data_IF_459251372941
#
_entry.id   IF_459251372941
#
_cell.length_a   1.000
_cell.length_b   1.000
_cell.length_c   1.000
_cell.angle_alpha   90.00
_cell.angle_beta   90.00
_cell.angle_gamma   90.00
#
_symmetry.space_group_name_H-M   'P 1'
#
loop_
_entity.id
_entity.type
_entity.pdbx_description
1 polymer ?
#
# COMPACT_ATOMS: atom_id res chain seq x y z
N UNK A 1 -8.48 4.67 12.89
CA UNK A 1 -6.89 3.81 12.69
C UNK A 1 -6.10 3.04 11.19
N UNK A 2 -7.48 2.47 10.73
CA UNK A 2 -7.29 1.93 9.35
C UNK A 2 -6.86 2.49 8.15
N UNK A 3 -7.03 4.01 8.04
CA UNK A 3 -6.91 5.03 7.40
C UNK A 3 -5.95 5.89 7.30
N UNK A 4 -5.41 5.85 8.82
CA UNK A 4 -4.12 6.36 8.91
C UNK A 4 -3.06 5.61 8.07
N UNK A 5 -3.01 4.48 7.97
CA UNK A 5 -2.27 2.99 7.09
C UNK A 5 -2.97 3.24 5.85
N UNK A 6 -3.89 3.81 5.30
CA UNK A 6 -3.85 3.35 3.88
C UNK A 6 -3.53 4.53 3.12
N UNK A 7 -3.56 5.29 3.98
CA UNK A 7 -2.68 7.05 3.20
C UNK A 7 -0.94 6.47 3.13
N UNK A 8 -0.81 5.87 2.28
CA UNK A 8 0.70 5.55 2.38
C UNK A 8 1.78 6.66 2.16
N UNK A 9 1.10 7.61 1.79
CA UNK A 9 1.32 8.73 1.80
C UNK A 9 1.72 9.22 3.14
N UNK A 10 2.63 9.66 3.72
CA UNK A 10 2.61 9.83 5.43
C UNK A 10 2.21 11.76 4.70
N UNK A 11 0.97 11.85 4.98
CA UNK A 11 0.65 13.48 4.65
C UNK A 11 0.70 13.62 5.99
N UNK A 12 0.90 14.66 6.55
CA UNK A 12 0.91 15.23 8.00
C UNK A 12 -0.12 16.56 7.31
N UNK A 13 -0.94 17.09 8.62
CA UNK A 13 -1.49 18.38 8.01
C UNK A 13 -0.18 19.00 8.40
N UNK A 14 -0.47 20.07 7.92
CA UNK A 14 0.50 21.51 8.07
C UNK A 14 1.67 21.23 6.71
N UNK A 15 2.47 19.88 6.66
CA UNK A 15 3.58 19.08 6.03
C UNK A 15 3.19 18.76 4.60
N UNK A 16 2.30 17.75 5.01
CA UNK A 16 1.54 17.09 3.17
C UNK A 16 2.77 16.15 3.22
N UNK A 17 3.25 15.72 2.49
CA UNK A 17 4.49 14.79 1.93
C UNK A 17 5.69 15.18 2.21
N UNK A 18 6.25 15.73 2.34
CA UNK A 18 7.28 16.99 2.83
C UNK A 18 7.78 16.66 4.04
N UNK A 19 8.21 15.48 4.60
CA UNK A 19 8.18 15.32 5.98
C UNK A 19 9.65 14.95 6.75
N UNK A 20 10.07 15.93 7.87
CA UNK A 20 11.32 15.67 8.16
C UNK A 20 11.19 14.04 8.68
N UNK A 21 12.89 14.05 8.83
CA UNK A 21 13.33 12.98 9.05
C UNK A 21 12.97 12.69 10.35
N UNK A 22 12.87 13.27 11.18
CA UNK A 22 12.75 13.26 12.96
C UNK A 22 10.92 12.57 13.00
N UNK A 23 10.25 13.25 12.12
CA UNK A 23 8.55 12.81 11.57
C UNK A 23 8.59 12.01 11.10
N UNK A 24 9.83 11.15 10.53
CA UNK A 24 9.48 9.83 9.76
C UNK A 24 9.31 8.85 10.61
N UNK A 25 10.81 8.97 11.73
CA UNK A 25 11.13 7.94 12.78
C UNK A 25 9.92 8.14 13.71
N UNK A 26 9.43 9.06 14.04
CA UNK A 26 7.86 9.22 15.14
C UNK A 26 7.05 8.32 14.33
N UNK A 27 6.72 8.72 12.99
CA UNK A 27 5.32 7.64 11.71
C UNK A 27 6.02 6.25 12.24
N UNK A 28 6.90 5.73 12.00
CA UNK A 28 7.87 4.65 11.82
C UNK A 28 7.56 3.74 13.20
N UNK A 29 7.88 4.59 13.94
CA UNK A 29 7.96 3.78 15.50
C UNK A 29 6.24 3.88 16.14
N UNK A 30 5.46 4.75 15.63
CA UNK A 30 4.06 4.26 15.82
C UNK A 30 3.53 2.91 15.59
N UNK A 31 4.07 2.79 14.25
CA UNK A 31 3.89 1.42 13.59
C UNK A 31 4.46 0.03 14.68
N UNK A 32 5.35 -0.04 15.05
CA UNK A 32 5.74 -0.66 15.76
C UNK A 32 5.52 -0.89 16.68
N UNK A 33 4.76 0.31 17.55
CA UNK A 33 4.14 0.35 19.29
C UNK A 33 2.99 -0.46 19.15
N UNK A 34 2.42 -0.73 17.49
CA UNK A 34 1.09 -1.31 17.26
C UNK A 34 1.18 -2.78 16.57
N UNK A 35 2.16 -3.17 17.01
CA UNK A 35 2.90 -4.32 16.47
C UNK A 35 2.60 -4.80 14.99
N UNK A 36 2.79 -3.35 14.02
CA UNK A 36 3.16 -3.45 12.77
C UNK A 36 4.74 -3.20 12.17
N UNK A 37 5.17 -3.69 11.25
CA UNK A 37 6.29 -4.04 11.30
C UNK A 37 6.90 -4.25 9.84
N UNK A 38 5.62 -3.69 8.95
CA UNK A 38 5.21 -4.31 7.77
C UNK A 38 4.84 -2.53 7.16
N UNK A 39 5.00 -1.93 5.66
CA UNK A 39 4.69 -0.54 5.28
C UNK A 39 4.70 -0.81 3.58
N UNK A 40 3.77 -0.48 3.12
CA UNK A 40 3.76 -0.42 1.80
C UNK A 40 3.36 0.91 1.27
N UNK A 41 4.30 1.72 0.33
CA UNK A 41 3.66 2.87 -0.12
C UNK A 41 2.94 2.95 -1.39
N UNK A 42 1.62 3.47 -0.78
CA UNK A 42 0.73 3.44 -2.10
C UNK A 42 0.86 5.49 -2.72
N UNK A 43 1.00 5.35 -3.94
CA UNK A 43 1.49 4.53 -5.11
C UNK A 43 2.26 5.34 -5.49
N UNK A 44 3.39 6.17 -4.49
CA UNK A 44 4.45 6.90 -4.96
C UNK A 44 5.72 6.37 -4.60
N UNK A 45 6.89 6.48 -5.55
CA UNK A 45 8.15 6.07 -4.44
C UNK A 45 8.33 7.16 -3.24
N UNK A 46 8.72 6.33 -2.23
CA UNK A 46 8.76 7.34 -0.90
C UNK A 46 9.83 8.59 -1.20
N UNK A 47 10.34 9.38 -0.48
CA UNK A 47 11.14 10.32 0.21
C UNK A 47 12.65 9.23 0.78
N UNK A 48 13.88 9.84 0.75
CA UNK A 48 14.64 9.09 0.71
C UNK A 48 14.87 8.91 2.49
N UNK A 49 14.33 10.74 3.11
CA UNK A 49 14.37 10.12 4.53
C UNK A 49 13.47 9.08 4.94
N UNK A 50 12.36 8.61 4.81
CA UNK A 50 11.61 7.91 4.83
C UNK A 50 11.60 6.40 4.58
N UNK A 51 12.46 6.35 3.90
CA UNK A 51 13.20 4.62 3.05
C UNK A 51 14.56 4.52 4.19
N UNK A 52 15.16 5.88 4.34
CA UNK A 52 16.07 5.58 6.11
C UNK A 52 15.53 5.70 7.40
N UNK A 53 14.49 6.14 7.56
CA UNK A 53 13.27 6.09 8.85
C UNK A 53 13.18 4.27 8.86
N UNK A 54 12.93 4.17 7.95
CA UNK A 54 12.51 2.77 7.95
C UNK A 54 13.79 1.76 8.28
N UNK A 55 14.47 1.89 7.93
CA UNK A 55 15.91 1.37 7.79
C UNK A 55 16.36 1.66 9.58
N UNK A 56 16.61 2.63 10.15
CA UNK A 56 16.45 3.08 11.11
C UNK A 56 16.08 2.47 12.73
N UNK A 57 14.53 2.42 12.13
CA UNK A 57 13.45 2.39 12.78
C UNK A 57 13.27 0.61 12.72
N UNK A 58 13.07 -0.34 11.82
CA UNK A 58 13.22 -1.65 11.87
C UNK A 58 12.11 -1.86 10.95
N UNK A 59 11.58 -0.79 10.35
CA UNK A 59 9.91 -1.23 9.32
C UNK A 59 10.20 -2.01 7.76
N UNK A 60 9.82 -2.37 7.34
CA UNK A 60 10.20 -3.21 6.14
C UNK A 60 9.05 -3.09 5.83
N UNK A 61 9.86 -2.55 4.44
CA UNK A 61 9.22 -1.68 3.12
C UNK A 61 8.67 -2.60 1.82
N UNK A 62 7.71 -2.10 1.27
CA UNK A 62 7.74 -2.11 -0.66
C UNK A 62 8.20 -1.08 -1.22
N UNK A 63 8.94 -1.01 -1.95
CA UNK A 63 9.25 -0.19 -3.31
C UNK A 63 8.24 0.37 -4.22
N UNK A 64 7.80 0.94 -4.27
CA UNK A 64 6.70 1.03 -5.77
C UNK A 64 7.11 1.50 -7.00
N UNK A 65 6.87 1.22 -8.10
CA UNK A 65 7.38 2.11 -9.26
C UNK A 65 6.77 3.92 -9.45
N UNK A 66 6.36 4.01 -8.79
CA UNK A 66 5.07 5.17 -8.86
C UNK A 66 3.55 4.42 -9.91
N UNK A 67 2.42 5.52 -9.77
CA UNK A 67 1.23 4.54 -10.10
C UNK A 67 0.23 5.42 -10.65
N UNK A 68 -0.50 5.21 -11.93
CA UNK A 68 -1.68 5.76 -11.99
C UNK A 68 -2.69 4.75 -11.29
N UNK A 69 -2.70 4.25 -10.91
CA UNK A 69 -4.07 3.28 -10.65
C UNK A 69 -4.13 1.55 -11.24
N UNK A 70 -3.69 2.17 -12.63
CA UNK A 70 -4.13 0.93 -13.84
C UNK A 70 -3.00 0.83 -14.27
N UNK A 71 -2.76 -0.13 -15.10
CA UNK A 71 -1.70 -0.64 -15.84
C UNK A 71 -1.51 0.60 -17.33
N UNK A 72 -0.32 1.48 -17.18
CA UNK A 72 -0.13 2.70 -17.82
C UNK A 72 0.35 1.71 -19.88
N UNK A 73 0.40 2.64 -20.52
CA UNK A 73 0.91 2.36 -22.06
C UNK A 73 1.43 3.70 -22.53
N UNK A 74 2.12 2.84 -23.35
CA UNK A 74 2.96 3.84 -24.28
C UNK A 74 4.24 4.94 -23.48
N UNK A 75 4.52 5.96 -23.45
CA UNK A 75 5.39 6.92 -22.95
C UNK A 75 4.88 7.02 -21.15
N UNK A 76 3.67 7.27 -21.01
CA UNK A 76 3.84 6.47 -19.22
C UNK A 76 3.97 5.45 -18.75
N UNK A 77 3.98 4.12 -19.27
CA UNK A 77 4.93 2.80 -18.84
C UNK A 77 6.09 3.49 -19.21
N UNK A 78 6.72 3.91 -20.17
CA UNK A 78 8.24 4.00 -19.99
C UNK A 78 8.40 5.13 -18.75
N UNK A 79 7.95 5.81 -18.30
CA UNK A 79 8.36 6.72 -17.28
C UNK A 79 8.18 6.18 -16.08
N UNK A 80 7.54 5.31 -15.77
CA UNK A 80 7.14 4.08 -14.35
C UNK A 80 8.61 3.06 -14.71
N UNK A 81 8.90 2.52 -15.58
CA UNK A 81 10.05 1.62 -15.73
C UNK A 81 11.03 2.73 -15.60
N UNK A 82 11.62 3.53 -16.12
CA UNK A 82 12.22 4.71 -15.86
C UNK A 82 12.46 5.06 -14.26
N UNK A 83 11.22 5.55 -13.37
CA UNK A 83 11.09 5.37 -12.71
C UNK A 83 11.52 4.30 -11.48
N UNK A 84 11.19 2.81 -11.54
CA UNK A 84 11.45 1.61 -10.94
C UNK A 84 13.36 1.40 -11.03
N UNK A 85 13.62 1.77 -11.86
CA UNK A 85 15.08 1.84 -12.56
C UNK A 85 15.53 2.45 -11.66
N UNK A 86 15.49 3.80 -11.82
CA UNK A 86 16.08 4.99 -10.39
C UNK A 86 15.82 4.71 -9.22
N UNK A 87 14.86 3.98 -8.48
CA UNK A 87 14.34 3.96 -7.41
C UNK A 87 15.54 2.83 -6.84
N UNK A 88 15.26 1.41 -7.64
CA UNK A 88 16.17 0.54 -7.21
C UNK A 88 17.88 0.79 -7.31
N UNK A 89 18.36 2.03 -8.36
CA UNK A 89 19.37 2.16 -8.02
C UNK A 89 20.04 3.01 -6.74
N UNK A 90 18.96 4.04 -6.87
CA UNK A 90 19.27 4.57 -5.68
C UNK A 90 18.83 3.99 -4.59
N UNK A 91 17.87 2.96 -4.15
CA UNK A 91 17.55 2.54 -2.67
C UNK A 91 18.20 0.87 -2.77
N UNK A 92 18.67 0.31 -3.65
CA UNK A 92 18.94 -1.14 -3.69
C UNK A 92 19.84 -1.46 -2.36
N UNK A 93 20.66 -0.76 -1.68
CA UNK A 93 21.38 -0.94 0.00
C UNK A 93 20.56 -0.60 0.91
N UNK A 94 19.24 -0.27 0.83
CA UNK A 94 18.44 0.36 1.95
C UNK A 94 17.71 -1.57 2.37
N UNK A 95 18.03 -1.47 3.80
CA UNK A 95 18.00 -3.19 4.07
C UNK A 95 16.71 -3.36 4.07
N UNK A 96 15.74 -2.52 4.83
CA UNK A 96 14.52 -2.39 5.12
C UNK A 96 13.63 -2.88 3.37
N UNK A 97 14.22 -2.46 2.60
CA UNK A 97 13.54 -3.02 1.38
C UNK A 97 13.32 -4.29 1.01
N UNK A 98 11.79 -5.12 1.23
CA UNK A 98 12.43 -6.51 0.49
C UNK A 98 11.37 -6.72 -0.54
N UNK A 99 10.71 -5.52 -0.71
CA UNK A 99 10.16 -5.71 -2.31
C UNK A 99 9.93 -4.98 -2.85
N UNK A 100 10.12 -5.24 -4.41
CA UNK A 100 9.75 -4.29 -5.55
C UNK A 100 8.43 -4.19 -5.96
N UNK A 101 7.59 -3.18 -6.62
CA UNK A 101 5.83 -3.09 -6.37
C UNK A 101 6.24 -2.43 -7.99
N UNK A 102 5.52 -3.22 -9.35
CA UNK A 102 5.67 -2.66 -10.52
C UNK A 102 4.27 -1.62 -10.65
N UNK A 103 3.82 -1.53 -9.97
CA UNK A 103 2.27 -0.08 -9.66
C UNK A 103 1.32 -1.46 -8.91
N UNK A 104 0.04 -0.58 -9.20
CA UNK A 104 -0.52 -0.60 -8.02
C UNK A 104 -2.01 -2.09 -8.53
N UNK A 105 -2.51 -1.50 -9.82
CA UNK A 105 -3.65 -2.59 -10.17
C UNK A 105 -3.60 -3.24 -11.76
N UNK A 106 -3.77 -4.22 -11.93
CA UNK A 106 -4.05 -4.85 -12.82
C UNK A 106 -2.75 -4.41 -14.19
N UNK A 107 -1.61 -4.59 -13.32
CA UNK A 107 -0.48 -4.95 -14.72
C UNK A 107 -0.39 -5.97 -15.14
N UNK A 108 -0.22 -5.76 -16.42
CA UNK A 108 0.01 -6.83 -17.55
C UNK A 108 1.45 -7.62 -17.23
N UNK A 109 1.37 -8.96 -17.84
CA UNK A 109 1.63 -10.10 -17.78
C UNK A 109 3.34 -9.60 -18.01
N UNK A 110 3.50 -8.34 -19.58
CA UNK A 110 4.25 -8.20 -20.27
C UNK A 110 5.48 -6.81 -19.17
N UNK A 111 4.16 -6.24 -18.82
CA UNK A 111 4.94 -5.05 -17.60
C UNK A 111 5.77 -5.78 -16.55
N UNK A 112 5.12 -7.00 -16.03
CA UNK A 112 5.49 -7.50 -15.39
C UNK A 112 6.83 -8.29 -15.39
N UNK A 113 7.10 -8.76 -16.92
CA UNK A 113 8.22 -9.35 -17.24
C UNK A 113 9.59 -8.24 -17.76
N UNK A 114 8.77 -6.70 -17.64
CA UNK A 114 9.95 -6.06 -18.09
C UNK A 114 10.22 -5.21 -16.64
N UNK A 115 9.65 -5.61 -15.74
CA UNK A 115 9.84 -4.82 -13.95
C UNK A 115 10.80 -5.64 -13.75
N UNK A 116 10.48 -7.11 -13.77
CA UNK A 116 11.51 -8.24 -13.40
C UNK A 116 12.73 -7.80 -14.15
N UNK A 117 12.79 -7.84 -15.54
CA UNK A 117 14.18 -8.20 -15.66
C UNK A 117 15.22 -6.62 -15.52
N UNK A 118 14.65 -5.37 -15.18
CA UNK A 118 15.02 -4.15 -14.75
C UNK A 118 15.74 -4.39 -13.21
N UNK A 119 14.37 -4.82 -12.51
CA UNK A 119 15.52 -5.54 -10.69
C UNK A 119 16.51 -6.37 -11.17
N UNK A 120 16.29 -7.46 -12.16
CA UNK A 120 17.39 -8.20 -12.39
C UNK A 120 18.85 -7.63 -12.92
N UNK A 121 18.42 -6.45 -13.60
CA UNK A 121 19.52 -5.95 -13.81
C UNK A 121 20.49 -5.04 -13.21
N UNK A 122 19.31 -4.16 -11.94
CA UNK A 122 19.85 -3.43 -11.26
C UNK A 122 20.43 -3.71 -10.02
N UNK A 123 19.41 -4.92 -9.45
CA UNK A 123 19.40 -5.52 -7.96
C UNK A 123 19.88 -6.88 -8.29
N UNK A 124 20.62 -7.55 -8.68
CA UNK A 124 20.87 -9.04 -9.09
C UNK A 124 21.18 -9.68 -8.00
N UNK A 125 21.44 -9.32 -6.90
CA UNK A 125 21.48 -10.08 -6.11
C UNK A 125 20.94 -9.89 -4.83
N UNK A 126 19.96 -8.28 -4.70
CA UNK A 126 19.07 -7.87 -3.69
C UNK A 126 18.08 -8.89 -2.66
N UNK A 127 17.71 -9.77 -3.64
CA UNK A 127 16.69 -11.18 -4.01
C UNK A 127 15.68 -10.97 -3.51
N UNK A 128 14.81 -9.28 -4.12
CA UNK A 128 13.54 -8.74 -3.55
C UNK A 128 13.18 -8.85 -4.71
N UNK A 129 11.61 -9.74 -4.59
CA UNK A 129 10.64 -9.72 -5.17
C UNK A 129 10.33 -8.98 -5.52
N UNK A 130 9.35 -9.43 -7.05
CA UNK A 130 8.68 -8.50 -7.72
C UNK A 130 7.37 -8.70 -7.99
N UNK A 131 6.37 -7.29 -7.82
CA UNK A 131 5.06 -8.00 -7.62
C UNK A 131 4.00 -6.65 -7.89
N UNK A 132 2.82 -6.84 -7.56
CA UNK A 132 1.79 -5.56 -7.40
C UNK A 132 0.93 -6.43 -6.90
N UNK A 133 -0.47 -5.68 -7.02
CA UNK A 133 -1.47 -5.89 -5.94
C UNK A 133 -2.70 -6.85 -7.79
N UNK A 134 -3.37 -7.33 -7.50
CA UNK A 134 -4.37 -8.02 -8.40
C UNK A 134 -3.59 -9.00 -9.72
N UNK A 135 -2.84 -9.41 -8.59
CA UNK A 135 -1.85 -10.59 -9.72
C UNK A 135 -2.40 -12.09 -9.40
N UNK A 136 -3.36 -12.64 -8.80
CA UNK A 136 -4.08 -13.29 -8.79
C UNK A 136 -3.55 -14.82 -9.83
N UNK A 137 -3.69 -14.12 -11.15
CA UNK A 137 -3.75 -15.24 -12.34
C UNK A 137 -2.40 -14.48 -12.91
N UNK A 138 -1.00 -14.13 -12.54
CA UNK A 138 -0.23 -13.57 -13.16
C UNK A 138 0.88 -14.56 -12.66
N UNK A 139 1.12 -15.63 -13.06
CA UNK A 139 2.04 -16.70 -12.75
C UNK A 139 3.67 -16.24 -12.94
N UNK A 140 4.02 -14.82 -13.54
CA UNK A 140 5.63 -14.05 -13.42
C UNK A 140 5.67 -13.27 -12.40
N UNK A 141 3.90 -13.01 -11.53
CA UNK A 141 4.72 -12.14 -10.38
C UNK A 141 5.30 -13.22 -9.46
N UNK A 142 6.01 -12.60 -8.79
CA UNK A 142 6.98 -13.51 -7.88
C UNK A 142 6.24 -12.97 -6.04
N UNK A 143 5.13 -12.01 -6.05
CA UNK A 143 4.17 -11.84 -5.01
C UNK A 143 3.04 -11.05 -5.78
N UNK A 144 1.92 -11.23 -5.03
CA UNK A 144 0.33 -10.99 -5.52
C UNK A 144 -0.36 -10.25 -4.04
N UNK A 145 -1.42 -9.02 -4.62
CA UNK A 145 -1.55 -8.46 -3.44
C UNK A 145 -3.18 -8.65 -3.89
N UNK A 146 -3.57 -8.29 -3.04
CA UNK A 146 -5.87 -8.53 -2.73
C UNK A 146 -5.91 -7.17 -2.28
N UNK A 147 -6.89 -6.53 -2.32
CA UNK A 147 -7.61 -5.34 -1.25
C UNK A 147 -8.27 -5.80 -0.27
N UNK A 148 -9.74 -6.83 -0.48
CA UNK A 148 -10.19 -7.06 0.28
C UNK A 148 -10.04 -8.40 1.06
N UNK A 149 -9.90 -9.17 0.31
CA UNK A 149 -9.61 -10.50 0.57
C UNK A 149 -8.15 -11.25 0.47
N UNK A 150 -7.91 -12.17 0.96
CA UNK A 150 -6.86 -13.12 1.04
C UNK A 150 -7.15 -14.14 0.23
N UNK A 151 -7.36 -14.10 -1.09
CA UNK A 151 -7.11 -15.16 -2.35
C UNK A 151 -5.82 -16.37 -2.32
N UNK A 152 -5.82 -17.83 -2.30
CA UNK A 152 -4.38 -18.10 -2.75
C UNK A 152 -4.30 -18.49 -4.32
N UNK A 153 -2.97 -17.78 -4.76
CA UNK A 153 -1.88 -18.30 -5.72
C UNK A 153 -1.97 -19.39 -6.20
N UNK A 154 -1.88 -20.38 -7.25
CA UNK A 154 -1.09 -21.19 -7.14
C UNK A 154 0.44 -21.37 -7.45
N UNK A 155 0.55 -20.35 -8.03
CA UNK A 155 2.27 -19.88 -8.72
C UNK A 155 2.69 -18.65 -7.28
N UNK A 156 2.60 -17.74 -6.85
CA UNK A 156 3.21 -16.73 -5.79
C UNK A 156 2.46 -16.85 -4.35
N UNK A 157 3.49 -16.31 -3.21
CA UNK A 157 2.78 -15.73 -2.05
C UNK A 157 1.33 -14.50 -2.39
N UNK A 158 0.74 -14.80 -1.94
CA UNK A 158 -0.24 -13.99 -2.13
C UNK A 158 -0.77 -13.31 -0.18
N UNK A 159 -0.72 -12.12 -0.27
CA UNK A 159 -0.75 -10.69 1.05
C UNK A 159 -1.92 -9.84 0.22
N UNK A 160 -2.72 -9.37 1.92
CA UNK A 160 -3.61 -7.86 1.69
C UNK A 160 -3.29 -6.89 1.92
N UNK A 161 -2.80 -6.47 0.52
CA UNK A 161 -1.91 -4.99 0.31
C UNK A 161 -2.64 -3.97 1.18
N UNK A 162 -4.38 -4.08 0.79
CA UNK A 162 -5.18 -3.26 1.02
C UNK A 162 -5.91 -3.73 1.57
N UNK A 163 -6.18 -4.20 2.89
CA UNK A 163 -6.91 -4.82 3.64
C UNK A 163 -7.70 -3.99 4.27
N UNK A 164 -9.38 -4.08 4.66
CA UNK A 164 -10.03 -3.33 5.73
C UNK A 164 -10.83 -2.37 5.10
N UNK A 165 -10.35 -1.70 4.18
CA UNK A 165 -10.92 -0.61 3.22
C UNK A 165 -12.35 -1.23 3.03
N UNK A 166 -13.39 0.14 4.08
CA UNK A 166 -14.51 -0.30 3.67
C UNK A 166 -15.14 0.82 3.04
N UNK A 167 -15.60 0.95 1.79
CA UNK A 167 -16.38 1.51 0.47
C UNK A 167 -17.38 2.60 1.66
N UNK A 168 -18.43 2.03 3.00
CA UNK A 168 -19.44 2.46 3.09
C UNK A 168 -18.88 3.63 4.10
N UNK A 169 -17.46 3.55 4.46
CA UNK A 169 -16.83 3.97 5.45
C UNK A 169 -16.13 5.31 4.81
N UNK A 170 -15.80 5.27 3.87
CA UNK A 170 -15.26 6.17 2.56
C UNK A 170 -16.17 7.26 2.33
N UNK A 171 -17.48 6.41 2.06
CA UNK A 171 -18.76 7.51 2.27
C UNK A 171 -18.99 7.79 2.77
N UNK A 172 -18.75 7.61 4.02
CA UNK A 172 -19.46 8.24 5.35
C UNK A 172 -18.79 9.63 5.08
N UNK A 173 -17.39 9.72 5.21
CA UNK A 173 -16.23 10.86 5.32
C UNK A 173 -16.66 12.06 4.09
N UNK A 174 -16.80 11.41 2.77
CA UNK A 174 -17.55 12.11 1.56
C UNK A 174 -18.58 12.88 1.94
N UNK A 175 -19.16 12.15 2.23
CA UNK A 175 -21.05 12.53 2.59
C UNK A 175 -21.17 13.38 3.48
N UNK A 176 -20.52 12.99 4.80
CA UNK A 176 -20.59 13.89 5.95
C UNK A 176 -19.74 15.21 6.55
N UNK A 177 -18.55 15.36 5.29
CA UNK A 177 -17.59 16.19 5.38
C UNK A 177 -17.72 17.46 4.70
N UNK A 178 -18.46 18.71 5.27
CA UNK A 178 -18.85 19.70 5.20
C UNK A 178 -17.68 20.16 4.26
N UNK A 179 -18.07 21.30 2.69
CA UNK A 179 -18.99 21.79 2.39
C UNK A 179 -19.37 20.14 0.70
N UNK A 180 -19.30 18.97 1.30
CA UNK A 180 -18.64 17.84 0.22
C UNK A 180 -20.19 17.09 0.82
N UNK A 181 -20.67 17.28 1.71
CA UNK A 181 -21.96 16.00 1.70
C UNK A 181 -23.13 16.42 0.67
N UNK A 182 -23.69 15.62 -0.01
CA UNK A 182 -24.96 15.50 -0.65
C UNK A 182 -25.88 16.74 0.04
N UNK A 183 -26.62 17.33 -1.14
CA UNK A 183 -28.04 17.98 -0.02
C UNK A 183 -28.89 17.20 -0.14
N UNK A 184 -29.57 16.84 1.03
CA UNK A 184 -30.70 16.19 1.95
C UNK A 184 -29.45 15.06 3.05
N UNK A 185 -28.61 15.48 3.13
CA UNK A 185 -27.53 14.77 4.22
C UNK A 185 -28.15 15.09 5.62
N UNK A 186 -29.51 15.46 6.09
CA UNK A 186 -29.93 16.45 7.26
C UNK A 186 -29.55 15.65 8.71
N UNK A 187 -29.60 15.41 9.46
CA UNK A 187 -30.20 15.15 10.79
C UNK A 187 -30.29 13.14 10.98
N UNK A 188 -31.04 13.01 10.17
CA UNK A 188 -31.67 11.91 10.23
C UNK A 188 -30.29 10.97 9.23
N UNK A 189 -29.80 11.09 8.55
CA UNK A 189 -28.99 10.95 7.37
C UNK A 189 -27.83 10.42 8.26
N UNK A 190 -27.30 11.69 8.70
CA UNK A 190 -26.03 11.84 9.46
C UNK A 190 -26.21 11.12 10.97
N UNK A 191 -27.45 10.50 11.14
CA UNK A 191 -28.00 9.02 12.66
C UNK A 191 -27.81 8.06 11.81
N UNK A 192 -28.33 7.80 10.30
CA UNK A 192 -27.90 6.49 9.76
C UNK A 192 -26.45 5.73 9.69
N UNK A 193 -25.69 7.21 8.83
CA UNK A 193 -24.45 7.33 8.46
C UNK A 193 -23.94 6.50 9.64
N UNK A 194 -23.90 7.14 11.11
CA UNK A 194 -22.89 7.01 12.15
C UNK A 194 -23.15 5.71 12.80
N UNK A 195 -24.46 5.13 12.64
CA UNK A 195 -24.50 4.07 13.23
C UNK A 195 -23.96 2.41 11.88
N UNK A 196 -24.32 3.34 10.76
CA UNK A 196 -23.44 1.88 9.77
C UNK A 196 -22.40 2.32 10.16
N UNK A 197 -21.74 3.22 10.33
CA UNK A 197 -20.17 3.70 10.90
C UNK A 197 -19.61 2.80 11.57
N UNK A 198 -20.44 2.87 13.23
CA UNK A 198 -19.87 2.10 14.20
C UNK A 198 -20.53 0.03 14.03
N UNK A 199 -21.22 0.51 13.12
CA UNK A 199 -21.32 -1.29 12.89
C UNK A 199 -20.36 -1.76 12.32
N UNK A 200 -19.61 -1.03 11.39
CA UNK A 200 -18.54 -1.07 10.21
C UNK A 200 -17.60 -1.26 11.21
N UNK A 201 -17.11 -0.33 11.86
CA UNK A 201 -16.40 -0.41 12.60
C UNK A 201 -16.09 -1.88 13.69
N UNK A 202 -17.29 -1.86 13.87
CA UNK A 202 -17.50 -3.25 14.92
C UNK A 202 -17.05 -5.00 13.97
N UNK A 203 -17.52 -5.12 13.03
CA UNK A 203 -17.14 -5.71 12.22
C UNK A 203 -15.60 -5.80 10.97
N UNK A 204 -15.73 -4.72 11.19
CA UNK A 204 -13.93 -4.47 11.05
C UNK A 204 -12.81 -5.17 11.97
N UNK A 205 -12.94 -4.78 12.92
CA UNK A 205 -12.50 -5.52 14.31
C UNK A 205 -12.83 -6.92 14.46
N UNK A 206 -13.86 -7.82 14.23
CA UNK A 206 -13.83 -8.65 14.19
C UNK A 206 -13.26 -9.91 13.15
N UNK A 207 -13.27 -8.73 11.89
CA UNK A 207 -12.44 -9.40 10.45
C UNK A 207 -11.54 -9.45 11.05
N UNK A 208 -10.84 -8.23 11.16
CA UNK A 208 -9.24 -8.22 11.34
C UNK A 208 -8.76 -9.58 12.20
N UNK A 209 -9.32 -9.66 13.45
CA UNK A 209 -8.78 -10.86 14.37
C UNK A 209 -9.00 -12.12 13.79
N UNK A 210 -10.13 -12.47 13.00
CA UNK A 210 -10.46 -13.33 12.21
C UNK A 210 -9.41 -13.83 11.02
N UNK A 211 -8.90 -12.77 10.49
CA UNK A 211 -7.73 -12.62 9.23
C UNK A 211 -6.73 -12.83 10.33
N UNK A 212 -6.25 -12.38 11.82
CA UNK A 212 -5.07 -12.10 12.04
C UNK A 212 -5.00 -13.76 12.31
N UNK A 213 -6.20 -14.15 13.15
CA UNK A 213 -6.18 -15.77 13.73
C UNK A 213 -6.02 -16.66 12.29
N UNK A 214 -6.47 -16.58 11.19
CA UNK A 214 -6.02 -17.69 10.27
C UNK A 214 -4.41 -17.51 9.72
N UNK A 215 -3.77 -16.43 9.97
CA UNK A 215 -2.77 -16.34 9.64
C UNK A 215 -1.43 -17.18 9.88
N UNK A 216 -1.99 -17.69 11.71
CA UNK A 216 -1.59 -18.08 12.88
C UNK A 216 -2.05 -19.82 12.77
N UNK A 217 -2.67 -19.90 11.99
CA UNK A 217 -3.06 -21.44 11.74
C UNK A 217 -2.73 -22.33 10.66
N UNK A 218 -1.87 -21.68 9.79
CA UNK A 218 -1.05 -22.05 8.29
C UNK A 218 0.23 -22.22 8.04
#
# INVERSE_FOLDING_TARGET
LGDVYKRQSKEWPGVGLSVPPWMSDFSNGLLLDHNANFFRWMHVTPWKQDVESCDRVGVIQVMPAGDAEKDAVGRWWGQRVELMRDAIIYFRNNPSILFYESGNESISKKHMLEMIAIRDKYDPYGGRAMGSREMLDIREAEWGGEMLYINKSEYHPMFATEYCRDEGLRKYWDEYSYPFHKEGAGPLYRGQNASIYNHNQDMFAVELIRRLSLIHIS
#
